data_IF_929382389205
#
_entry.id   IF_929382389205
#
_cell.length_a   1.000
_cell.length_b   1.000
_cell.length_c   1.000
_cell.angle_alpha   90.00
_cell.angle_beta   90.00
_cell.angle_gamma   90.00
#
_symmetry.space_group_name_H-M   'P 1'
#
loop_
_entity.id
_entity.type
_entity.pdbx_description
1 polymer ?
#
# COMPACT_ATOMS: atom_id res chain seq x y z
N UNK A 1 25.67 77.55 -30.31
CA UNK A 1 27.19 77.85 -29.70
C UNK A 1 26.67 77.45 -28.32
N UNK A 2 27.39 76.17 -28.66
CA UNK A 2 28.75 76.23 -27.54
C UNK A 2 28.65 75.45 -26.38
N UNK A 3 28.84 74.25 -25.84
CA UNK A 3 30.01 73.50 -26.11
C UNK A 3 29.79 72.37 -25.57
N UNK A 4 30.91 71.16 -25.69
CA UNK A 4 31.05 69.92 -25.04
C UNK A 4 31.85 69.80 -23.92
N UNK A 5 31.07 69.21 -22.74
CA UNK A 5 32.09 68.67 -21.77
C UNK A 5 31.94 67.37 -21.75
N UNK A 6 33.37 66.48 -22.15
CA UNK A 6 33.31 65.08 -21.93
C UNK A 6 33.75 64.60 -20.74
N UNK A 7 32.82 64.04 -20.14
CA UNK A 7 33.09 63.76 -18.68
C UNK A 7 34.00 62.18 -18.88
N UNK A 8 34.82 61.95 -18.73
CA UNK A 8 36.33 60.90 -18.74
C UNK A 8 35.22 59.98 -17.12
N UNK A 9 34.69 58.99 -17.33
CA UNK A 9 34.62 57.79 -16.03
C UNK A 9 36.13 57.15 -15.96
N UNK A 10 36.69 57.40 -15.27
CA UNK A 10 37.67 56.90 -14.32
C UNK A 10 37.05 54.98 -13.81
N UNK A 11 37.04 53.92 -14.83
CA UNK A 11 37.27 52.92 -14.12
C UNK A 11 38.08 52.57 -12.93
N UNK A 12 37.51 52.88 -11.81
CA UNK A 12 38.79 52.27 -10.33
C UNK A 12 38.51 51.25 -11.05
N UNK A 13 39.61 50.22 -11.17
CA UNK A 13 39.73 48.56 -11.58
C UNK A 13 40.03 48.20 -9.80
N UNK A 14 39.31 47.77 -8.61
CA UNK A 14 39.47 47.13 -7.86
C UNK A 14 39.79 45.75 -7.91
N UNK A 15 41.35 45.93 -7.18
CA UNK A 15 41.87 44.75 -7.23
C UNK A 15 40.88 43.80 -6.05
N UNK A 16 40.18 43.11 -6.40
CA UNK A 16 39.51 42.68 -5.24
C UNK A 16 40.60 41.17 -4.77
N UNK A 17 40.80 41.09 -3.54
CA UNK A 17 41.80 40.72 -2.72
C UNK A 17 41.53 38.95 -2.89
N UNK A 18 42.22 38.06 -3.19
CA UNK A 18 42.08 36.64 -2.83
C UNK A 18 41.19 36.01 -2.14
N UNK A 19 41.44 36.44 -0.82
CA UNK A 19 41.03 36.37 0.18
C UNK A 19 39.22 35.95 0.65
N UNK A 20 38.69 37.36 -0.62
CA UNK A 20 37.43 37.60 -0.91
C UNK A 20 36.64 37.22 -1.42
N UNK A 21 37.86 36.46 -2.93
CA UNK A 21 37.37 35.49 -4.13
C UNK A 21 37.35 33.88 -3.11
N UNK A 22 37.82 33.67 -1.96
CA UNK A 22 37.82 32.69 -1.22
C UNK A 22 36.84 32.31 -0.42
N UNK A 23 36.59 33.34 0.21
CA UNK A 23 35.13 33.55 0.95
C UNK A 23 34.01 33.21 0.20
N UNK A 24 33.80 33.74 -0.72
CA UNK A 24 32.43 33.50 -1.55
C UNK A 24 32.33 32.13 -2.57
N UNK A 25 33.63 31.57 -2.52
CA UNK A 25 33.68 30.35 -3.13
C UNK A 25 33.16 29.64 -2.03
N UNK A 26 33.60 29.64 -0.78
CA UNK A 26 33.13 28.82 0.76
C UNK A 26 31.90 28.84 1.02
N UNK A 27 31.28 30.29 0.85
CA UNK A 27 29.90 30.36 0.82
C UNK A 27 28.82 29.74 0.31
N UNK A 28 29.32 29.58 -1.36
CA UNK A 28 28.69 28.89 -2.34
C UNK A 28 28.61 27.54 -2.35
N UNK A 29 30.29 26.90 -1.93
CA UNK A 29 30.33 25.40 -1.41
C UNK A 29 28.79 24.95 -0.58
N UNK A 30 28.97 26.00 0.32
CA UNK A 30 28.45 25.70 1.82
C UNK A 30 26.72 25.41 1.33
N UNK A 31 26.62 26.67 0.70
CA UNK A 31 25.07 26.56 0.48
C UNK A 31 24.58 25.58 -0.98
N UNK A 32 25.79 24.99 -1.39
CA UNK A 32 25.18 24.06 -2.60
C UNK A 32 25.08 22.56 -1.69
N UNK A 33 26.36 22.25 -0.70
CA UNK A 33 25.99 21.35 0.17
C UNK A 33 24.92 21.42 0.71
N UNK A 34 24.25 22.06 1.69
CA UNK A 34 22.68 22.29 2.59
C UNK A 34 22.02 22.43 1.15
N UNK A 35 21.97 23.21 0.39
CA UNK A 35 20.96 22.30 -0.92
C UNK A 35 20.71 20.62 -1.27
N UNK A 36 21.91 20.63 -1.13
CA UNK A 36 22.35 18.88 -1.54
C UNK A 36 22.04 17.81 -0.75
N UNK A 37 22.15 18.66 0.75
CA UNK A 37 21.83 17.74 2.41
C UNK A 37 19.84 18.18 2.14
N UNK A 38 19.32 18.95 1.74
CA UNK A 38 17.94 19.49 1.97
C UNK A 38 17.46 18.68 0.92
N UNK A 39 18.01 18.29 -0.59
CA UNK A 39 17.68 17.27 -1.69
C UNK A 39 17.69 15.85 -1.06
N UNK A 40 18.36 15.69 -0.35
CA UNK A 40 18.38 14.40 0.20
C UNK A 40 17.42 13.64 1.50
N UNK A 41 16.66 14.66 1.68
CA UNK A 41 15.13 14.37 2.39
C UNK A 41 15.10 12.75 1.73
N UNK A 42 14.40 12.13 1.90
CA UNK A 42 13.92 11.01 1.60
C UNK A 42 12.64 11.76 0.79
N UNK A 43 12.56 11.59 -0.40
CA UNK A 43 11.15 12.21 -0.51
C UNK A 43 10.21 10.81 -0.66
N UNK A 44 9.78 11.00 0.58
CA UNK A 44 8.62 9.46 0.91
C UNK A 44 7.45 9.67 0.14
N UNK A 45 7.71 8.95 -1.25
CA UNK A 45 6.99 9.21 -1.88
C UNK A 45 5.60 7.57 -1.47
N UNK A 46 5.57 7.46 -0.11
CA UNK A 46 4.86 6.34 -0.31
C UNK A 46 4.22 6.96 1.40
N UNK A 47 3.96 8.20 1.14
CA UNK A 47 3.13 8.51 2.65
C UNK A 47 1.57 8.49 2.23
N UNK A 48 0.92 7.55 2.37
CA UNK A 48 -0.21 7.22 2.36
C UNK A 48 -0.74 8.68 3.02
N UNK A 49 -2.02 9.66 2.12
CA UNK A 49 -2.81 10.57 2.29
C UNK A 49 -3.50 10.13 4.31
N UNK A 50 -3.80 11.52 4.65
CA UNK A 50 -4.98 11.61 5.93
C UNK A 50 -5.77 10.29 5.66
N UNK A 51 -6.62 10.88 4.57
CA UNK A 51 -7.78 10.25 4.31
C UNK A 51 -7.90 8.67 3.79
N UNK A 52 -6.61 8.19 3.13
CA UNK A 52 -6.21 7.00 2.97
C UNK A 52 -5.99 5.92 4.22
N UNK A 53 -4.98 7.18 5.31
CA UNK A 53 -5.08 6.46 6.83
C UNK A 53 -6.78 5.79 7.31
N UNK A 54 -7.25 7.10 7.35
CA UNK A 54 -8.57 7.20 7.92
C UNK A 54 -9.35 5.60 7.41
N UNK A 55 -9.14 5.89 6.54
CA UNK A 55 -9.96 4.70 5.18
C UNK A 55 -9.45 3.41 5.80
N UNK A 56 -8.26 3.21 5.43
CA UNK A 56 -7.34 1.67 6.18
C UNK A 56 -7.96 1.51 7.48
N UNK A 57 -8.02 2.08 8.73
CA UNK A 57 -8.50 2.20 10.22
C UNK A 57 -9.55 1.60 10.18
N UNK A 58 -10.36 2.35 9.33
CA UNK A 58 -12.33 1.76 9.86
C UNK A 58 -12.25 -0.07 8.80
N UNK A 59 -11.30 -0.15 7.93
CA UNK A 59 -11.54 -1.35 7.35
C UNK A 59 -10.23 -2.05 8.19
N UNK A 60 -9.92 -1.72 8.92
CA UNK A 60 -8.99 -2.72 10.25
C UNK A 60 -10.00 -3.17 11.13
N UNK A 61 -10.68 -2.07 11.21
CA UNK A 61 -11.54 -1.85 12.30
C UNK A 61 -12.51 -3.27 12.06
N UNK A 62 -13.40 -3.20 10.32
CA UNK A 62 -14.23 -4.22 9.98
C UNK A 62 -13.34 -5.42 9.70
N UNK A 63 -12.26 -5.50 9.47
CA UNK A 63 -11.49 -6.97 8.90
C UNK A 63 -11.58 -7.65 10.33
N UNK A 64 -11.28 -6.65 11.73
CA UNK A 64 -11.39 -7.48 13.02
C UNK A 64 -12.78 -8.07 13.52
N UNK A 65 -13.86 -7.16 13.00
CA UNK A 65 -14.72 -8.10 13.46
C UNK A 65 -15.31 -8.64 12.87
N UNK A 66 -14.82 -8.84 11.41
CA UNK A 66 -14.94 -10.04 11.02
C UNK A 66 -14.40 -11.38 10.84
N UNK A 67 -13.51 -11.07 11.93
CA UNK A 67 -11.95 -12.11 12.16
C UNK A 67 -13.15 -12.98 13.29
N UNK A 68 -13.85 -12.33 13.82
CA UNK A 68 -14.80 -12.99 15.15
C UNK A 68 -15.50 -13.80 14.74
N UNK A 69 -16.09 -13.67 13.71
CA UNK A 69 -17.07 -14.43 13.46
C UNK A 69 -16.27 -16.08 12.03
N UNK A 70 -16.35 -16.72 13.41
CA UNK A 70 -15.43 -18.09 12.77
C UNK A 70 -16.56 -19.10 12.20
N UNK A 71 -16.57 -19.38 10.85
CA UNK A 71 -17.17 -20.59 10.69
C UNK A 71 -16.38 -22.15 10.20
N UNK A 72 -16.75 -23.10 11.07
CA UNK A 72 -16.08 -24.27 10.83
C UNK A 72 -16.51 -24.84 9.21
N UNK A 73 -15.32 -25.04 8.16
CA UNK A 73 -16.01 -25.74 6.88
C UNK A 73 -16.05 -26.75 6.89
N UNK A 74 -15.48 -27.47 7.46
CA UNK A 74 -14.86 -29.10 7.29
C UNK A 74 -15.43 -29.64 8.45
N UNK A 75 -15.93 -30.28 8.74
CA UNK A 75 -16.78 -31.40 9.74
C UNK A 75 -15.84 -32.55 10.03
N UNK A 76 -15.41 -32.26 11.86
CA UNK A 76 -14.54 -32.96 12.50
C UNK A 76 -12.91 -32.19 12.35
N UNK A 77 -13.26 -31.28 11.49
CA UNK A 77 -11.58 -30.48 11.79
C UNK A 77 -11.99 -29.03 12.43
N UNK A 78 -11.80 -28.99 13.81
CA UNK A 78 -12.62 -27.79 14.07
C UNK A 78 -11.46 -26.59 14.30
N UNK A 79 -10.15 -26.66 13.82
CA UNK A 79 -9.05 -25.21 13.96
C UNK A 79 -8.66 -24.78 12.79
N UNK A 80 -9.34 -25.24 12.08
CA UNK A 80 -10.00 -24.40 10.27
C UNK A 80 -11.59 -24.07 10.67
N UNK A 81 -10.78 -22.59 10.57
CA UNK A 81 -12.28 -21.73 10.64
C UNK A 81 -12.45 -21.09 9.58
N UNK A 82 -13.85 -20.42 8.82
CA UNK A 82 -13.23 -19.74 8.03
C UNK A 82 -13.87 -18.04 8.77
N UNK A 83 -13.30 -17.31 7.93
CA UNK A 83 -13.74 -15.77 8.19
C UNK A 83 -13.62 -15.17 7.52
N UNK A 84 -14.47 -13.93 6.99
CA UNK A 84 -14.01 -12.79 5.89
C UNK A 84 -13.23 -11.56 6.07
N UNK A 85 -12.41 -12.00 7.37
CA UNK A 85 -11.59 -10.33 7.70
C UNK A 85 -10.38 -10.46 6.41
N UNK A 86 -10.12 -11.59 5.39
CA UNK A 86 -9.42 -11.05 4.09
C UNK A 86 -10.07 -10.15 3.08
N UNK A 87 -11.38 -10.03 2.83
CA UNK A 87 -12.16 -9.11 1.99
C UNK A 87 -11.88 -7.76 2.30
N UNK A 88 -12.05 -7.18 3.21
CA UNK A 88 -11.17 -5.57 3.46
C UNK A 88 -9.95 -5.54 3.25
N UNK A 89 -9.43 -6.32 3.87
CA UNK A 89 -7.96 -6.54 3.46
C UNK A 89 -7.73 -6.02 1.75
N UNK A 90 -8.09 -7.15 1.05
CA UNK A 90 -8.35 -7.22 -0.50
C UNK A 90 -8.73 -5.87 -0.87
N UNK A 91 -9.75 -5.41 -0.67
CA UNK A 91 -10.22 -4.19 -0.61
C UNK A 91 -8.86 -3.24 -0.50
N UNK A 92 -8.53 -2.90 0.49
CA UNK A 92 -7.43 -1.87 0.51
C UNK A 92 -6.28 -2.31 -0.30
N UNK A 93 -5.84 -3.38 -0.56
CA UNK A 93 -5.12 -3.72 -1.39
C UNK A 93 -5.12 -3.21 -2.99
N UNK A 94 -6.70 -3.11 -3.40
CA UNK A 94 -6.98 -2.75 -4.74
C UNK A 94 -6.68 -1.06 -5.01
N UNK A 95 -7.63 -0.56 -3.83
CA UNK A 95 -7.63 0.90 -3.64
C UNK A 95 -6.24 1.80 -3.67
N UNK A 96 -5.60 1.01 -2.29
CA UNK A 96 -4.34 1.74 -2.31
C UNK A 96 -3.06 1.60 -2.53
N UNK A 97 -3.30 -0.10 -3.21
CA UNK A 97 -2.13 -0.78 -3.14
C UNK A 97 -1.74 -1.93 -2.12
N UNK A 98 -0.92 -3.13 -3.01
CA UNK A 98 -0.71 -4.22 -1.53
C UNK A 98 0.02 -3.82 -0.51
N UNK A 99 0.88 -2.88 -0.05
CA UNK A 99 1.04 -2.88 1.30
C UNK A 99 0.37 -2.28 2.34
N UNK A 100 -1.07 -1.31 1.49
CA UNK A 100 -2.07 -0.66 2.82
C UNK A 100 -2.94 -2.51 3.14
N UNK A 101 -2.86 -3.40 1.87
CA UNK A 101 -4.06 -4.21 2.48
C UNK A 101 -3.26 -5.23 2.75
N UNK A 102 -1.75 -5.15 3.06
CA UNK A 102 -1.34 -6.31 3.58
C UNK A 102 -0.95 -5.71 5.07
N UNK A 103 -1.13 -4.48 5.50
CA UNK A 103 -1.10 -4.06 6.90
C UNK A 103 -2.84 -3.98 7.33
N UNK A 104 -3.68 -3.82 6.68
CA UNK A 104 -4.78 -4.28 7.09
C UNK A 104 -5.29 -5.88 7.43
N UNK A 105 -4.60 -6.67 6.76
CA UNK A 105 -4.56 -7.70 7.03
C UNK A 105 -3.89 -8.39 8.52
N UNK A 106 -3.12 -7.72 8.58
CA UNK A 106 -2.11 -8.25 9.49
C UNK A 106 -2.50 -7.33 10.74
N UNK A 107 -2.94 -6.10 10.77
CA UNK A 107 -3.19 -5.47 12.03
C UNK A 107 -4.72 -6.36 12.52
N UNK A 108 -6.00 -6.85 11.45
CA UNK A 108 -6.55 -7.07 11.98
C UNK A 108 -6.46 -8.65 12.72
N UNK A 109 -5.60 -9.89 12.17
CA UNK A 109 -4.66 -10.99 12.69
C UNK A 109 -4.10 -10.72 14.11
N UNK A 110 -3.93 -9.68 14.57
CA UNK A 110 -2.80 -8.96 15.77
C UNK A 110 -3.93 -9.10 16.11
N UNK A 111 -5.20 -8.34 16.46
CA UNK A 111 -6.23 -7.90 17.09
C UNK A 111 -6.78 -9.04 17.66
N UNK A 112 -7.36 -10.24 16.41
CA UNK A 112 -7.61 -11.34 16.96
C UNK A 112 -6.95 -12.31 17.89
N UNK A 113 -5.90 -12.61 17.69
CA UNK A 113 -5.11 -13.30 18.25
C UNK A 113 -4.46 -12.37 19.83
N UNK A 114 -4.63 -11.16 19.92
CA UNK A 114 -4.20 -10.61 21.11
C UNK A 114 -5.78 -10.55 22.11
N UNK A 115 -7.15 -10.62 21.25
CA UNK A 115 -7.81 -10.73 21.93
C UNK A 115 -8.34 -12.82 22.67
N UNK A 116 -8.26 -13.50 21.75
CA UNK A 116 -8.37 -14.92 21.84
C UNK A 116 -7.39 -15.91 22.22
N UNK A 117 -5.95 -14.77 22.78
CA UNK A 117 -4.66 -15.73 22.46
C UNK A 117 -4.07 -16.52 21.96
N UNK A 118 -4.28 -16.59 20.44
CA UNK A 118 -4.37 -17.11 19.51
C UNK A 118 -3.44 -16.72 18.36
N UNK A 119 -1.96 -16.35 19.37
CA UNK A 119 -1.05 -15.71 18.61
C UNK A 119 -0.63 -16.51 17.65
N UNK A 120 0.10 -17.89 17.34
CA UNK A 120 0.20 -18.70 16.47
C UNK A 120 -0.93 -18.79 15.14
N UNK A 121 -2.20 -18.73 15.49
CA UNK A 121 -2.71 -18.40 14.12
C UNK A 121 -2.97 -17.51 13.59
N UNK A 122 -2.76 -16.35 14.18
CA UNK A 122 -2.32 -14.90 13.96
C UNK A 122 -1.08 -14.62 13.11
N UNK A 123 -0.35 -15.16 13.30
CA UNK A 123 0.71 -15.18 12.50
C UNK A 123 0.44 -15.81 11.03
N UNK A 124 -0.33 -17.11 11.41
CA UNK A 124 -1.00 -18.09 10.32
C UNK A 124 -1.74 -16.99 9.22
N UNK A 125 -2.28 -16.32 9.87
CA UNK A 125 -3.52 -15.14 9.13
C UNK A 125 -2.48 -13.96 8.61
N UNK A 126 -1.36 -13.77 9.27
CA UNK A 126 -0.46 -12.88 8.43
C UNK A 126 -0.31 -13.15 7.38
N UNK A 127 0.34 -14.41 7.33
CA UNK A 127 0.89 -15.13 6.26
C UNK A 127 -0.04 -15.23 5.00
N UNK A 128 -1.75 -15.56 5.54
CA UNK A 128 -2.26 -15.91 4.75
C UNK A 128 -2.74 -14.55 3.90
N UNK A 129 -2.55 -13.55 5.01
CA UNK A 129 -2.97 -12.09 3.98
C UNK A 129 -2.06 -11.87 3.05
N UNK A 130 -1.00 -11.80 3.48
CA UNK A 130 0.46 -12.01 2.28
C UNK A 130 0.39 -12.29 1.31
N UNK A 131 0.13 -13.99 1.30
CA UNK A 131 -0.03 -14.20 0.37
C UNK A 131 -1.33 -14.10 -0.81
N UNK A 132 -2.74 -13.96 -0.04
CA UNK A 132 -3.77 -13.65 -1.15
C UNK A 132 -3.62 -12.22 -1.45
N UNK A 133 -3.26 -11.42 -0.76
CA UNK A 133 -3.33 -9.81 -1.07
C UNK A 133 -2.35 -9.72 -1.66
N UNK A 134 -1.05 -9.86 -1.68
CA UNK A 134 0.17 -9.31 -2.20
C UNK A 134 -0.10 -9.85 -4.34
N UNK A 135 -0.13 -10.59 -4.38
CA UNK A 135 0.07 -11.20 -6.07
C UNK A 135 -1.77 -10.53 -6.80
N UNK A 136 -2.27 -10.59 -5.58
CA UNK A 136 -3.98 -10.06 -6.11
C UNK A 136 -3.62 -8.28 -6.64
N UNK A 137 -3.48 -7.70 -5.72
CA UNK A 137 -3.06 -6.28 -5.64
C UNK A 137 -2.50 -5.67 -6.79
N UNK A 138 -0.54 -6.44 -6.94
CA UNK A 138 -0.05 -6.30 -7.85
C UNK A 138 -0.64 -6.50 -9.62
N UNK A 139 -1.15 -7.82 -10.05
CA UNK A 139 -2.13 -8.18 -11.13
C UNK A 139 -2.93 -6.56 -11.05
N UNK A 140 -3.94 -6.74 -10.01
CA UNK A 140 -4.71 -6.01 -10.34
C UNK A 140 -4.04 -4.28 -10.53
N UNK A 141 -2.97 -3.62 -9.87
CA UNK A 141 -2.15 -2.48 -10.08
C UNK A 141 -1.57 -2.56 -11.61
N UNK A 142 -1.45 -3.29 -12.17
CA UNK A 142 -1.20 -3.12 -13.86
C UNK A 142 -1.97 -2.15 -15.07
N UNK A 143 -3.26 -3.26 -14.53
CA UNK A 143 -4.41 -2.65 -15.48
C UNK A 143 -5.62 -2.86 -14.20
N UNK A 144 -5.82 -1.55 -13.88
CA UNK A 144 -7.53 -1.30 -12.80
C UNK A 144 -8.70 -0.97 -13.69
N UNK A 145 -8.69 -2.73 -14.09
CA UNK A 145 -9.88 -3.22 -14.42
C UNK A 145 -10.44 -4.20 -14.23
N UNK A 146 -12.18 -4.70 -14.02
CA UNK A 146 -12.66 -5.64 -13.65
C UNK A 146 -12.27 -7.09 -13.52
N UNK A 147 -11.72 -7.40 -15.17
CA UNK A 147 -11.22 -8.57 -15.20
C UNK A 147 -9.41 -8.47 -14.65
N UNK A 148 -8.87 -7.75 -14.60
CA UNK A 148 -7.66 -8.03 -13.92
C UNK A 148 -7.86 -8.03 -12.44
N UNK A 149 -8.89 -7.67 -11.92
CA UNK A 149 -9.01 -8.07 -10.28
C UNK A 149 -9.51 -9.46 -9.90
N UNK A 150 -10.64 -9.95 -11.07
CA UNK A 150 -11.14 -11.45 -11.12
C UNK A 150 -9.46 -12.71 -11.23
N UNK A 151 -8.73 -12.13 -12.42
CA UNK A 151 -7.21 -12.72 -12.58
C UNK A 151 -6.59 -12.87 -11.25
N UNK A 152 -6.34 -11.26 -10.83
CA UNK A 152 -5.65 -11.44 -9.54
C UNK A 152 -6.31 -11.91 -8.22
N UNK A 153 -7.34 -11.83 -8.16
CA UNK A 153 -8.39 -12.82 -7.18
C UNK A 153 -8.15 -14.40 -7.08
N UNK A 154 -8.06 -15.20 -8.11
CA UNK A 154 -7.82 -16.49 -8.84
C UNK A 154 -6.11 -16.61 -8.61
N UNK A 155 -5.32 -15.73 -8.63
CA UNK A 155 -4.32 -15.89 -8.58
C UNK A 155 -3.83 -15.95 -6.92
N UNK A 156 -4.51 -14.83 -6.04
CA UNK A 156 -4.50 -14.59 -4.69
C UNK A 156 -4.83 -16.10 -4.21
N UNK A 157 -5.99 -16.42 -4.72
CA UNK A 157 -6.73 -18.27 -3.81
C UNK A 157 -5.61 -19.25 -4.29
N UNK A 158 -4.69 -19.57 -5.54
CA UNK A 158 -3.58 -20.16 -5.76
C UNK A 158 -2.60 -19.92 -4.73
N UNK A 159 -1.92 -19.14 -4.40
CA UNK A 159 -1.41 -18.53 -3.93
C UNK A 159 -1.30 -18.74 -2.52
N UNK A 160 -2.31 -18.10 -1.53
CA UNK A 160 -3.05 -18.40 -0.16
C UNK A 160 -2.99 -19.91 -0.22
N UNK A 161 -2.99 -20.78 -1.26
CA UNK A 161 -3.09 -22.11 -0.71
C UNK A 161 -2.09 -22.47 -0.81
N UNK A 162 -0.94 -22.13 -1.55
CA UNK A 162 0.11 -22.16 -1.26
C UNK A 162 1.26 -21.68 -0.38
N UNK A 163 0.76 -21.11 0.24
CA UNK A 163 1.36 -20.21 1.54
C UNK A 163 0.82 -20.60 2.65
N UNK A 164 -0.83 -21.48 2.79
CA UNK A 164 -0.68 -22.08 3.41
C UNK A 164 -0.51 -23.65 4.15
N UNK A 165 0.16 -24.41 2.85
CA UNK A 165 0.97 -25.22 2.87
C UNK A 165 2.47 -25.09 3.39
N UNK A 166 2.77 -23.76 3.33
CA UNK A 166 4.18 -23.44 3.91
C UNK A 166 4.23 -22.89 5.00
N UNK A 167 2.83 -22.50 5.41
CA UNK A 167 2.66 -21.54 7.21
C UNK A 167 2.49 -22.85 8.00
N UNK A 168 1.78 -24.13 7.47
CA UNK A 168 1.83 -25.43 8.03
C UNK A 168 3.00 -25.97 8.15
N UNK A 169 3.81 -25.96 7.07
CA UNK A 169 4.99 -26.64 7.06
C UNK A 169 6.08 -26.24 8.32
N UNK A 170 6.14 -25.05 8.40
CA UNK A 170 6.89 -23.78 9.10
C UNK A 170 6.34 -24.01 10.43
N UNK A 171 5.88 -23.01 10.44
CA UNK A 171 5.28 -22.20 11.42
C UNK A 171 4.31 -23.58 12.52
N UNK A 172 3.60 -24.05 11.75
CA UNK A 172 2.62 -25.05 12.46
C UNK A 172 3.21 -26.23 12.51
N UNK A 173 4.17 -26.89 12.47
CA UNK A 173 5.19 -27.34 12.58
C UNK A 173 5.97 -27.33 13.98
N UNK A 174 6.62 -25.65 13.94
CA UNK A 174 7.50 -25.39 14.91
C UNK A 174 6.71 -24.80 15.88
N UNK A 175 5.28 -24.90 16.37
CA UNK A 175 4.62 -24.32 16.94
C UNK A 175 3.45 -25.57 17.74
N UNK A 176 3.20 -25.82 16.46
CA UNK A 176 1.68 -27.07 17.24
C UNK A 176 2.18 -28.37 16.99
N UNK A 177 2.63 -28.61 15.61
CA UNK A 177 2.04 -30.12 15.50
C UNK A 177 3.97 -30.78 16.12
N UNK A 178 5.04 -30.01 16.41
CA UNK A 178 6.23 -30.87 16.46
C UNK A 178 7.33 -31.56 15.15
N UNK A 179 6.34 -32.13 14.70
CA UNK A 179 6.69 -33.10 13.66
C UNK A 179 6.31 -32.93 12.07
N UNK A 180 6.31 -33.42 10.88
CA UNK A 180 5.23 -32.83 9.79
C UNK A 180 4.90 -33.99 9.58
N UNK A 181 5.17 -35.02 10.27
CA UNK A 181 4.53 -36.12 9.86
C UNK A 181 2.91 -36.14 10.23
N UNK A 182 2.37 -35.31 11.35
CA UNK A 182 1.15 -35.04 12.44
C UNK A 182 0.38 -34.05 11.49
N UNK A 183 0.84 -33.42 10.37
CA UNK A 183 -0.08 -32.33 9.40
C UNK A 183 0.36 -33.45 8.08
N UNK A 184 1.05 -33.91 7.68
CA UNK A 184 0.97 -34.19 5.95
C UNK A 184 -0.02 -35.19 5.66
N UNK A 185 -0.81 -35.85 6.65
CA UNK A 185 -1.78 -36.95 6.77
C UNK A 185 -3.33 -35.78 6.21
N UNK A 186 -3.26 -34.57 7.13
CA UNK A 186 -4.45 -33.64 6.70
C UNK A 186 -4.34 -32.82 5.37
N UNK A 187 -3.26 -32.44 5.27
CA UNK A 187 -2.47 -31.71 3.82
C UNK A 187 -3.43 -31.55 2.73
N UNK A 188 -3.84 -32.85 2.08
CA UNK A 188 -4.38 -32.92 1.05
C UNK A 188 -5.98 -32.82 1.23
N UNK A 189 -6.48 -33.73 2.48
CA UNK A 189 -8.40 -33.36 2.74
C UNK A 189 -8.56 -32.19 3.25
N UNK A 190 -7.89 -31.89 3.88
CA UNK A 190 -8.18 -30.66 4.63
C UNK A 190 -7.59 -29.12 4.48
N UNK A 191 -6.39 -28.68 4.56
CA UNK A 191 -5.94 -27.52 4.62
C UNK A 191 -5.73 -27.54 3.37
N UNK A 192 -5.54 -28.05 1.96
CA UNK A 192 -5.57 -27.27 0.76
C UNK A 192 -7.00 -27.07 0.60
N UNK A 193 -8.02 -28.03 0.25
CA UNK A 193 -9.52 -27.44 0.08
C UNK A 193 -10.14 -26.45 1.06
N UNK A 194 -9.80 -26.75 1.89
CA UNK A 194 -10.09 -25.32 3.22
C UNK A 194 -9.80 -23.71 2.66
N UNK A 195 -8.03 -24.05 2.43
CA UNK A 195 -7.83 -22.48 2.05
C UNK A 195 -8.03 -21.89 0.87
N UNK A 196 -8.03 -22.94 -0.35
CA UNK A 196 -9.29 -22.77 -1.23
C UNK A 196 -10.35 -22.09 -1.18
N UNK A 197 -11.43 -22.76 -0.47
CA UNK A 197 -12.78 -22.76 -0.22
C UNK A 197 -12.58 -21.41 1.02
N UNK A 198 -11.48 -21.16 1.45
CA UNK A 198 -11.53 -19.54 2.29
C UNK A 198 -10.92 -18.61 1.33
N UNK A 199 -9.84 -18.94 0.65
CA UNK A 199 -9.94 -17.98 -0.68
C UNK A 199 -10.90 -17.53 -1.41
N UNK A 200 -11.73 -18.78 -1.88
CA UNK A 200 -12.40 -18.29 -2.89
C UNK A 200 -13.55 -17.51 -2.44
N UNK A 201 -14.03 -17.82 -1.23
CA UNK A 201 -15.36 -17.14 -0.66
C UNK A 201 -14.73 -15.50 -0.60
N UNK A 202 -13.65 -15.29 0.20
CA UNK A 202 -13.18 -13.87 0.66
C UNK A 202 -13.06 -13.43 -0.82
N UNK A 203 -12.41 -13.94 -1.86
CA UNK A 203 -12.40 -13.03 -3.27
C UNK A 203 -14.08 -13.15 -3.82
N UNK A 204 -15.27 -13.67 -3.61
CA UNK A 204 -16.17 -13.46 -4.20
C UNK A 204 -16.90 -12.43 -2.95
N UNK A 205 -16.55 -12.75 -2.11
CA UNK A 205 -16.84 -11.38 -1.14
C UNK A 205 -16.45 -9.82 -1.61
N UNK A 206 -15.41 -10.04 -1.74
CA UNK A 206 -14.27 -9.20 -2.78
C UNK A 206 -15.38 -8.58 -3.78
N UNK A 207 -15.63 -9.71 -5.02
CA UNK A 207 -16.00 -8.66 -6.14
C UNK A 207 -17.09 -7.95 -5.41
N UNK A 208 -18.02 -8.86 -4.79
CA UNK A 208 -19.19 -8.09 -4.33
C UNK A 208 -19.57 -6.78 -3.98
N UNK A 209 -18.20 -6.43 -3.06
CA UNK A 209 -18.04 -5.11 -2.59
C UNK A 209 -17.46 -4.51 -3.35
N UNK A 210 -16.64 -5.24 -4.20
CA UNK A 210 -15.42 -4.10 -5.10
C UNK A 210 -16.52 -3.03 -5.93
N UNK A 211 -17.84 -3.13 -6.38
CA UNK A 211 -18.38 -2.78 -7.13
C UNK A 211 -19.80 -1.00 -6.20
N UNK A 212 -19.81 -1.50 -5.01
CA UNK A 212 -19.92 -0.96 -3.72
C UNK A 212 -18.65 0.34 -3.78
N UNK A 213 -17.34 -0.23 -3.68
CA UNK A 213 -16.86 0.77 -3.28
C UNK A 213 -15.76 1.13 -4.20
N UNK A 214 -16.14 0.93 -5.48
CA UNK A 214 -15.38 1.26 -6.56
C UNK A 214 -15.37 2.56 -6.72
N UNK A 215 -16.63 3.40 -6.44
CA UNK A 215 -16.53 5.25 -6.16
C UNK A 215 -15.43 5.59 -5.19
N UNK A 216 -15.11 4.71 -4.61
CA UNK A 216 -14.04 5.32 -3.15
C UNK A 216 -12.78 4.97 -3.98
N UNK A 217 -12.42 4.03 -4.68
CA UNK A 217 -11.19 3.96 -5.43
C UNK A 217 -10.95 5.01 -6.45
N UNK A 218 -11.67 5.39 -6.92
CA UNK A 218 -11.96 6.40 -8.80
C UNK A 218 -10.98 7.39 -7.89
N UNK A 219 -9.80 7.45 -8.43
CA UNK A 219 -8.77 8.63 -8.09
C UNK A 219 -9.69 10.15 -8.25
N UNK A 220 -10.11 10.60 -7.51
CA UNK A 220 -10.66 11.59 -7.55
C UNK A 220 -9.97 12.72 -8.98
N UNK A 221 -10.74 13.16 -9.57
CA UNK A 221 -10.79 13.63 -11.01
C UNK A 221 -9.59 15.15 -10.74
N UNK A 222 -8.71 15.09 -10.74
CA UNK A 222 -7.80 16.52 -11.01
C UNK A 222 -8.76 17.51 -11.15
N UNK A 223 -9.28 18.85 -10.26
CA UNK A 223 -10.00 19.65 -10.78
C UNK A 223 -9.58 19.84 -12.47
N UNK A 224 -10.75 19.99 -13.23
CA UNK A 224 -10.09 20.67 -14.57
C UNK A 224 -9.48 21.96 -14.44
N UNK A 225 -8.55 22.04 -15.16
CA UNK A 225 -7.59 22.72 -14.94
C UNK A 225 -8.76 24.29 -15.75
N UNK A 226 -9.03 25.07 -14.97
CA UNK A 226 -10.12 26.10 -15.21
C UNK A 226 -9.75 26.43 -16.69
N UNK A 227 -11.41 26.42 -17.11
CA UNK A 227 -10.60 27.05 -18.49
C UNK A 227 -10.35 28.67 -18.51
N UNK A 228 -9.63 29.32 -19.04
CA UNK A 228 -8.84 30.62 -18.88
C UNK A 228 -10.65 31.23 -19.20
N UNK A 229 -10.67 32.69 -18.75
CA UNK A 229 -12.04 33.58 -19.04
C UNK A 229 -11.69 34.39 -20.51
N UNK A 230 -12.29 33.84 -21.43
CA UNK A 230 -12.40 34.30 -22.86
C UNK A 230 -12.20 35.94 -22.70
N UNK A 231 -11.49 36.16 -23.43
CA UNK A 231 -11.19 37.61 -23.01
C UNK A 231 -12.25 38.55 -23.87
N UNK A 232 -13.21 38.62 -23.59
CA UNK A 232 -13.89 40.04 -24.49
C UNK A 232 -13.39 41.29 -25.14
N UNK A 233 -13.40 40.79 -26.19
CA UNK A 233 -12.92 41.80 -26.79
C UNK A 233 -14.09 43.17 -26.66
N UNK A 234 -13.76 44.40 -26.21
CA UNK A 234 -14.44 45.39 -26.21
C UNK A 234 -13.85 46.01 -27.50
N UNK A 235 -15.39 45.76 -28.57
CA UNK A 235 -15.78 46.94 -29.40
C UNK A 235 -16.00 47.86 -28.72
N UNK A 236 -15.62 48.85 -28.62
CA UNK A 236 -16.05 50.19 -28.80
C UNK A 236 -15.80 51.69 -29.34
N UNK A 237 -16.15 51.97 -30.40
CA UNK A 237 -16.04 53.06 -31.46
C UNK A 237 -15.04 54.35 -30.56
#
# INVERSE_FOLDING_TARGET
MNTNSCGLVFFSRQKTSPSFLALDRKGLAMNAQTKRAADFQFKNTNRWSTKQLVTMALMCAIASLLSFVQIPLIPGVTFLTYDASLMPAMVCGFAFGPGAGITVGAVAAIIHGLILGEWVGSLMNICAAIFFVLPAALVYRAKRTLPFAIGGLVLGVITAALGAILSNLTIGVWFWYGTPDAILPLMLPAVIPFNLAKGALNAVLTVIVYKAVSNLIAPEKAPAKGSAPEKASAKAQ
#
